data_IF_633650658186
#
_entry.id   IF_633650658186
#
_cell.length_a   1.000
_cell.length_b   1.000
_cell.length_c   1.000
_cell.angle_alpha   90.00
_cell.angle_beta   90.00
_cell.angle_gamma   90.00
#
_symmetry.space_group_name_H-M   'P 1'
#
loop_
_entity.id
_entity.type
_entity.pdbx_description
1 polymer ?
#
# COMPACT_ATOMS: atom_id res chain seq x y z
N UNK A 1 -3.86 -32.45 -2.61
CA UNK A 1 -4.03 -32.78 -0.98
C UNK A 1 -5.76 -32.93 -0.79
N UNK A 2 -6.36 -34.12 -0.11
CA UNK A 2 -7.13 -34.70 0.02
C UNK A 2 -8.49 -33.78 0.68
N UNK A 3 -9.87 -34.01 0.72
CA UNK A 3 -10.61 -33.17 1.56
C UNK A 3 -9.96 -32.95 2.89
N UNK A 4 -10.17 -34.56 3.59
CA UNK A 4 -9.68 -34.86 4.96
C UNK A 4 -8.53 -33.88 5.52
N UNK A 5 -7.56 -33.97 4.45
CA UNK A 5 -6.29 -32.79 4.88
C UNK A 5 -6.87 -31.44 5.04
N UNK A 6 -7.53 -31.14 4.03
CA UNK A 6 -8.11 -29.71 3.89
C UNK A 6 -8.84 -29.46 4.78
N UNK A 7 -9.56 -30.32 5.90
CA UNK A 7 -10.11 -29.84 6.77
C UNK A 7 -9.35 -29.87 7.48
N UNK A 8 -8.61 -30.65 8.28
CA UNK A 8 -7.54 -30.80 9.49
C UNK A 8 -6.72 -29.48 9.27
N UNK A 9 -6.76 -29.11 8.00
CA UNK A 9 -5.61 -27.70 7.67
C UNK A 9 -6.46 -26.63 8.51
N UNK A 10 -7.59 -26.76 8.15
CA UNK A 10 -8.86 -25.46 8.28
C UNK A 10 -8.90 -25.18 9.98
N UNK A 11 -9.15 -26.73 10.72
CA UNK A 11 -9.40 -26.97 12.10
C UNK A 11 -7.88 -26.19 13.06
N UNK A 12 -6.66 -26.38 12.53
CA UNK A 12 -5.89 -26.29 12.57
C UNK A 12 -5.50 -24.51 12.61
N UNK A 13 -5.83 -23.82 11.92
CA UNK A 13 -5.84 -22.27 11.19
C UNK A 13 -6.77 -21.69 12.12
N UNK A 14 -8.14 -22.46 12.38
CA UNK A 14 -9.11 -21.65 13.13
C UNK A 14 -8.25 -21.99 14.66
N UNK A 15 -8.08 -22.89 15.09
CA UNK A 15 -7.79 -23.20 16.35
C UNK A 15 -6.52 -22.41 17.00
N UNK A 16 -5.72 -22.49 16.15
CA UNK A 16 -4.26 -21.51 16.18
C UNK A 16 -4.95 -20.46 15.98
N UNK A 17 -5.71 -19.71 15.24
CA UNK A 17 -5.55 -18.27 15.40
C UNK A 17 -6.64 -18.31 16.61
N UNK A 18 -6.77 -18.79 17.14
CA UNK A 18 -8.21 -18.44 18.17
C UNK A 18 -7.11 -18.35 19.86
N UNK A 19 -6.20 -19.09 19.99
CA UNK A 19 -5.06 -19.44 20.49
C UNK A 19 -3.83 -18.22 20.42
N UNK A 20 -3.80 -17.82 19.46
CA UNK A 20 -3.29 -16.47 19.31
C UNK A 20 -3.64 -15.29 19.23
N UNK A 21 -4.78 -14.74 19.01
CA UNK A 21 -5.36 -13.73 19.37
C UNK A 21 -5.37 -12.79 20.28
N UNK A 22 -5.56 -13.35 21.46
CA UNK A 22 -4.99 -12.00 22.80
C UNK A 22 -3.63 -11.39 22.86
N UNK A 23 -2.01 -12.64 22.03
CA UNK A 23 -1.19 -11.76 22.17
C UNK A 23 -1.48 -11.13 20.52
N UNK A 24 -1.90 -11.41 19.55
CA UNK A 24 -1.88 -10.46 18.39
C UNK A 24 -2.57 -9.16 18.67
N UNK A 25 -4.03 -9.00 19.30
CA UNK A 25 -4.74 -7.66 20.16
C UNK A 25 -3.63 -7.07 20.61
N UNK A 26 -2.84 -7.62 21.49
CA UNK A 26 -2.03 -6.61 22.51
C UNK A 26 -1.02 -6.12 21.85
N UNK A 27 -0.37 -7.03 20.72
CA UNK A 27 0.55 -6.19 19.64
C UNK A 27 0.11 -5.66 18.95
N UNK A 28 -1.21 -5.53 18.57
CA UNK A 28 -1.74 -4.42 17.49
C UNK A 28 -1.67 -3.11 18.39
N UNK A 29 -2.08 -3.23 19.40
CA UNK A 29 -2.31 -2.07 20.49
C UNK A 29 -0.83 -1.69 20.40
N UNK A 30 0.11 -2.10 20.68
CA UNK A 30 1.56 -1.34 20.78
C UNK A 30 2.03 -0.90 19.67
N UNK A 31 1.61 -1.36 18.49
CA UNK A 31 1.94 -0.85 17.04
C UNK A 31 1.25 0.24 16.86
N UNK A 32 -0.34 0.28 16.72
CA UNK A 32 -1.27 1.46 16.43
C UNK A 32 -0.97 2.38 17.83
N UNK A 33 -0.14 1.99 18.93
CA UNK A 33 0.09 3.16 19.77
C UNK A 33 1.53 3.98 19.43
N UNK A 34 2.21 3.80 18.38
CA UNK A 34 3.16 4.35 17.67
C UNK A 34 3.06 5.30 16.58
N UNK A 35 3.42 6.50 16.17
CA UNK A 35 3.01 7.07 15.02
C UNK A 35 4.33 6.69 13.95
N UNK A 36 3.40 6.23 13.46
CA UNK A 36 4.31 5.73 12.39
C UNK A 36 4.49 6.62 10.73
N UNK A 37 3.86 7.47 10.43
CA UNK A 37 3.19 7.42 9.67
C UNK A 37 4.52 8.35 8.56
N UNK A 38 4.28 7.86 7.34
CA UNK A 38 5.44 8.02 6.20
C UNK A 38 6.18 9.01 6.34
N UNK A 39 7.69 8.83 6.84
CA UNK A 39 8.59 10.00 7.14
C UNK A 39 9.05 10.45 8.71
N UNK A 40 8.06 9.18 9.67
CA UNK A 40 8.13 9.66 10.71
C UNK A 40 9.08 7.94 11.18
N UNK A 41 10.47 8.65 11.26
CA UNK A 41 11.88 7.30 11.50
C UNK A 41 11.94 6.72 12.77
N UNK A 42 11.79 7.38 13.72
CA UNK A 42 11.57 7.22 15.10
C UNK A 42 10.03 6.31 15.17
N UNK A 43 8.80 6.53 14.84
CA UNK A 43 7.94 5.84 15.21
C UNK A 43 7.80 4.28 14.15
N UNK A 44 8.20 4.29 12.93
CA UNK A 44 8.54 3.32 11.89
C UNK A 44 10.12 2.44 12.56
N UNK A 45 10.89 3.00 13.42
CA UNK A 45 11.76 2.20 13.99
C UNK A 45 11.32 1.75 15.10
N UNK A 46 10.57 2.12 16.23
CA UNK A 46 9.37 1.93 17.11
C UNK A 46 8.71 0.56 16.58
N UNK A 47 8.11 0.29 15.50
CA UNK A 47 6.89 -0.82 14.89
C UNK A 47 8.33 -1.49 14.87
N UNK A 48 9.30 -1.51 13.58
CA UNK A 48 10.35 -2.76 14.14
C UNK A 48 11.13 -3.62 14.66
N UNK A 49 10.87 -2.76 15.83
CA UNK A 49 11.50 -3.29 17.04
C UNK A 49 10.41 -3.99 17.67
N UNK A 50 9.26 -3.76 17.82
CA UNK A 50 8.16 -4.14 18.36
C UNK A 50 8.26 -6.19 17.46
N UNK A 51 8.34 -5.95 16.24
CA UNK A 51 8.20 -7.28 15.07
C UNK A 51 9.52 -8.06 15.59
N UNK A 52 10.55 -7.51 16.49
CA UNK A 52 12.06 -8.32 16.19
C UNK A 52 11.22 -9.87 17.23
N UNK A 53 10.68 -9.92 17.70
CA UNK A 53 10.49 -11.04 19.27
C UNK A 53 9.72 -11.72 18.11
N UNK A 54 9.09 -11.57 17.08
CA UNK A 54 8.43 -12.79 16.32
C UNK A 54 8.90 -12.93 15.56
N UNK A 55 9.51 -12.21 14.79
CA UNK A 55 11.17 -12.68 13.53
C UNK A 55 11.74 -13.39 14.29
N UNK A 56 12.44 -13.76 15.85
CA UNK A 56 13.45 -13.82 16.10
C UNK A 56 12.59 -15.57 16.75
N UNK A 57 11.29 -15.84 17.24
CA UNK A 57 10.92 -16.77 16.95
C UNK A 57 10.85 -18.02 16.04
N UNK A 58 10.67 -16.70 14.64
CA UNK A 58 10.47 -17.52 13.45
C UNK A 58 11.62 -18.15 13.13
N UNK A 59 13.03 -17.63 13.90
CA UNK A 59 14.39 -17.92 13.30
C UNK A 59 14.81 -17.25 12.08
N UNK A 60 13.70 -15.92 11.66
CA UNK A 60 14.16 -15.19 10.38
C UNK A 60 15.45 -14.49 10.61
N UNK A 61 16.15 -14.38 9.53
CA UNK A 61 17.49 -13.73 9.30
C UNK A 61 16.80 -11.92 8.96
N UNK A 62 17.17 -11.10 10.08
CA UNK A 62 16.66 -10.42 9.48
C UNK A 62 17.87 -8.75 8.41
N UNK A 63 17.43 -8.09 7.53
CA UNK A 63 18.09 -7.12 6.90
C UNK A 63 16.95 -5.82 6.45
N UNK A 64 17.49 -4.86 7.58
CA UNK A 64 17.06 -3.16 7.47
C UNK A 64 18.13 -2.59 6.01
N UNK A 65 16.73 -2.26 4.90
CA UNK A 65 17.62 -1.80 4.29
C UNK A 65 16.90 0.14 3.90
N UNK A 66 17.86 0.82 4.28
CA UNK A 66 17.97 2.04 4.35
C UNK A 66 17.00 2.83 3.29
N UNK A 67 15.68 3.92 3.89
CA UNK A 67 15.05 4.37 2.83
C UNK A 67 15.50 5.67 3.19
N UNK A 68 16.18 6.91 2.51
CA UNK A 68 16.74 8.03 2.80
C UNK A 68 15.46 9.13 3.11
N UNK A 69 15.38 10.03 4.37
CA UNK A 69 14.47 10.60 4.83
C UNK A 69 13.58 9.88 5.13
N UNK A 70 13.09 8.63 4.91
CA UNK A 70 12.00 7.75 5.65
C UNK A 70 11.85 6.65 6.56
N UNK A 71 13.06 6.28 6.67
CA UNK A 71 13.68 5.54 7.75
C UNK A 71 14.59 4.02 6.94
N UNK A 72 13.68 2.94 6.90
CA UNK A 72 14.50 1.80 6.75
C UNK A 72 13.00 0.70 6.29
N UNK A 73 13.44 0.36 5.25
CA UNK A 73 12.38 -1.12 5.05
C UNK A 73 13.03 -1.96 6.13
N UNK A 74 12.33 -3.45 5.89
CA UNK A 74 12.73 -4.60 7.17
C UNK A 74 12.86 -5.68 5.91
N UNK A 75 13.37 -6.50 5.56
CA UNK A 75 13.03 -7.77 5.05
C UNK A 75 13.57 -8.85 5.79
N UNK A 76 12.60 -9.93 6.20
CA UNK A 76 13.35 -11.09 6.97
C UNK A 76 12.88 -12.28 6.13
N UNK A 77 14.20 -13.26 6.46
CA UNK A 77 13.88 -14.61 5.38
C UNK A 77 14.26 -15.88 6.81
N UNK A 78 13.06 -16.45 6.66
CA UNK A 78 12.39 -17.94 7.36
C UNK A 78 13.52 -18.98 6.35
N UNK A 79 14.16 -19.36 6.44
CA UNK A 79 14.64 -20.89 5.37
C UNK A 79 14.55 -22.09 6.68
N UNK A 80 13.71 -23.17 5.88
CA UNK A 80 13.56 -24.47 6.30
C UNK A 80 15.37 -24.87 6.72
N UNK A 81 15.42 -25.88 7.39
CA UNK A 81 16.08 -26.79 7.59
C UNK A 81 16.62 -27.61 6.74
N UNK A 82 16.16 -28.12 5.80
CA UNK A 82 16.46 -28.63 4.35
C UNK A 82 16.71 -28.27 3.15
N UNK A 83 15.92 -28.80 1.96
CA UNK A 83 16.54 -28.11 0.52
C UNK A 83 15.14 -26.95 -0.03
N UNK A 84 15.54 -26.32 -0.13
CA UNK A 84 14.30 -25.14 -0.44
C UNK A 84 13.93 -25.40 -1.59
N UNK A 85 12.48 -25.54 -1.60
CA UNK A 85 11.13 -26.24 -2.58
C UNK A 85 10.22 -25.31 -3.24
N UNK A 86 10.42 -24.12 -2.51
CA UNK A 86 9.49 -23.07 -3.27
C UNK A 86 10.40 -21.72 -2.42
N UNK A 87 9.40 -20.58 -2.51
CA UNK A 87 9.68 -19.47 -2.12
C UNK A 87 8.73 -18.74 -1.85
N UNK A 88 8.02 -18.18 -1.25
CA UNK A 88 6.77 -16.82 -0.98
C UNK A 88 7.49 -15.56 -0.50
N UNK A 89 6.95 -14.40 -1.26
CA UNK A 89 7.04 -13.25 -0.86
C UNK A 89 6.13 -12.57 0.02
N UNK A 90 6.16 -12.27 1.63
CA UNK A 90 5.01 -12.04 2.66
C UNK A 90 5.24 -10.58 2.19
N UNK A 91 4.33 -9.69 1.96
CA UNK A 91 4.43 -7.94 1.91
C UNK A 91 3.18 -7.90 2.55
N UNK A 92 4.13 -6.43 3.22
CA UNK A 92 2.89 -5.57 3.86
C UNK A 92 3.51 -4.16 4.50
N UNK A 93 2.87 -3.09 4.67
CA UNK A 93 3.71 -1.83 5.13
C UNK A 93 3.75 -1.87 6.51
N UNK A 94 4.54 -0.57 7.18
CA UNK A 94 4.45 -0.15 8.33
C UNK A 94 4.39 1.41 8.69
N UNK A 95 4.34 1.83 7.64
CA UNK A 95 3.91 3.47 7.96
C UNK A 95 2.38 3.37 7.23
N UNK A 96 1.88 4.81 7.49
CA UNK A 96 1.00 5.16 8.01
C UNK A 96 0.47 6.91 7.55
N UNK A 97 -0.85 6.79 7.37
CA UNK A 97 -1.10 8.27 6.76
C UNK A 97 -1.18 9.67 7.83
N UNK A 98 -0.93 8.75 8.62
CA UNK A 98 -0.90 9.75 9.86
C UNK A 98 -0.10 10.65 10.63
N UNK A 99 -0.25 11.94 10.89
CA UNK A 99 0.59 12.17 10.94
C UNK A 99 1.07 12.21 12.71
N UNK A 100 2.10 13.33 13.29
CA UNK A 100 2.67 13.05 14.85
C UNK A 100 1.75 13.29 15.81
N UNK A 101 1.52 12.83 16.40
CA UNK A 101 0.43 13.38 17.86
C UNK A 101 -0.62 12.31 17.44
N UNK A 102 -0.85 11.51 16.42
CA UNK A 102 -2.16 11.10 16.16
C UNK A 102 -2.67 10.13 16.92
N UNK A 103 -1.80 8.90 16.83
CA UNK A 103 -1.59 7.61 18.04
C UNK A 103 -2.08 8.28 19.54
N UNK A 104 -1.95 9.06 20.47
CA UNK A 104 -2.02 9.57 21.49
C UNK A 104 -3.68 10.29 21.18
N UNK A 105 -3.96 10.72 20.44
CA UNK A 105 -5.23 11.02 20.07
C UNK A 105 -6.80 10.32 19.73
N UNK A 106 -6.00 9.09 19.30
CA UNK A 106 -7.16 7.98 19.00
C UNK A 106 -6.55 6.66 19.48
N UNK A 107 -6.35 6.12 20.65
CA UNK A 107 -6.18 5.30 21.30
C UNK A 107 -6.16 3.76 20.88
N UNK A 108 -5.65 2.80 20.92
CA UNK A 108 -6.18 1.96 20.69
C UNK A 108 -7.15 1.22 21.48
N UNK A 109 -8.18 0.55 20.36
CA UNK A 109 -9.51 0.13 21.89
C UNK A 109 -9.76 -1.06 21.00
N UNK A 110 -10.84 -2.05 21.78
CA UNK A 110 -11.43 -3.33 21.17
C UNK A 110 -12.77 -3.31 21.82
N UNK A 111 -14.03 -3.24 20.62
CA UNK A 111 -15.51 -3.45 21.17
C UNK A 111 -16.41 -4.10 20.49
N UNK A 112 -16.22 -5.35 21.54
CA UNK A 112 -17.27 -6.50 20.10
C UNK A 112 -16.33 -6.97 20.00
N UNK A 113 -15.77 -7.51 18.38
CA UNK A 113 -15.60 -8.28 17.40
C UNK A 113 -14.67 -7.01 16.78
N UNK A 114 -14.45 -5.71 16.90
CA UNK A 114 -14.01 -4.90 16.52
C UNK A 114 -12.62 -4.40 17.13
N UNK A 115 -11.76 -3.87 16.42
CA UNK A 115 -10.25 -3.73 16.71
C UNK A 115 -10.03 -1.99 16.04
N UNK A 116 -10.31 -1.16 17.02
CA UNK A 116 -10.18 0.11 16.46
C UNK A 116 -8.59 0.85 16.76
N UNK A 117 -7.78 1.62 15.62
CA UNK A 117 -6.70 1.87 15.74
C UNK A 117 -5.61 2.46 14.65
N UNK A 118 -5.08 3.18 14.38
CA UNK A 118 -4.90 4.01 13.66
C UNK A 118 -3.44 2.96 12.50
N UNK A 119 -3.74 2.57 11.74
CA UNK A 119 -3.18 1.78 10.47
C UNK A 119 -3.48 0.19 10.97
N UNK A 120 -4.62 -0.01 12.16
CA UNK A 120 -5.11 -1.89 12.58
C UNK A 120 -5.46 -2.03 11.33
N UNK A 121 -6.34 -1.32 9.97
CA UNK A 121 -6.43 -2.47 9.12
C UNK A 121 -5.92 -2.26 7.92
N UNK A 122 -5.29 -1.18 8.11
CA UNK A 122 -4.05 -0.70 6.47
C UNK A 122 -2.96 0.03 7.52
N UNK A 123 -1.70 -1.14 7.86
CA UNK A 123 -1.92 -2.68 7.55
C UNK A 123 -1.02 -3.59 8.77
N UNK A 124 -1.05 -2.86 9.99
CA UNK A 124 -0.07 -3.01 11.23
C UNK A 124 -1.21 -4.65 11.58
N UNK A 125 -2.16 -4.99 11.16
CA UNK A 125 -3.01 -5.93 11.14
C UNK A 125 -2.30 -7.12 10.23
N UNK A 126 -2.28 -6.67 8.82
CA UNK A 126 -1.72 -7.56 7.67
C UNK A 126 -0.08 -7.82 8.13
N UNK A 127 0.93 -6.97 8.33
CA UNK A 127 2.03 -7.45 9.24
C UNK A 127 1.89 -8.85 10.45
N UNK A 128 0.40 -8.80 11.05
CA UNK A 128 0.76 -9.44 12.51
C UNK A 128 0.26 -10.74 11.89
N UNK A 129 -0.68 -10.32 10.59
CA UNK A 129 -2.02 -12.30 10.47
C UNK A 129 -0.57 -12.96 9.46
N UNK A 130 0.19 -11.86 8.78
CA UNK A 130 1.33 -12.69 7.68
C UNK A 130 2.71 -13.65 9.16
N UNK A 131 3.00 -13.10 10.33
CA UNK A 131 4.02 -13.40 10.97
C UNK A 131 3.35 -14.50 12.21
N UNK A 132 1.99 -14.34 12.67
CA UNK A 132 1.36 -15.11 13.59
C UNK A 132 0.96 -16.74 12.59
N UNK A 133 0.35 -16.23 11.23
CA UNK A 133 0.20 -17.44 10.45
C UNK A 133 1.86 -18.24 10.28
N UNK A 134 2.13 -17.65 10.59
CA UNK A 134 3.74 -18.63 10.56
C UNK A 134 4.04 -19.59 11.62
N UNK A 135 3.80 -18.75 12.75
CA UNK A 135 4.45 -19.27 13.74
C UNK A 135 2.96 -20.46 14.16
N UNK A 136 2.20 -20.21 13.72
CA UNK A 136 0.90 -21.19 13.78
C UNK A 136 1.72 -22.66 13.03
N UNK A 137 1.76 -22.72 11.79
CA UNK A 137 2.07 -23.63 10.59
C UNK A 137 3.74 -24.31 11.81
N UNK A 138 4.97 -22.95 12.05
CA UNK A 138 6.00 -23.48 12.82
C UNK A 138 5.59 -24.36 13.86
N UNK A 139 4.38 -23.85 15.09
CA UNK A 139 4.36 -25.29 16.16
C UNK A 139 3.78 -26.44 15.62
N UNK A 140 3.41 -26.47 14.41
CA UNK A 140 2.13 -27.30 14.41
C UNK A 140 3.34 -27.83 13.46
N UNK A 141 4.29 -28.07 13.11
CA UNK A 141 5.21 -28.72 12.26
C UNK A 141 5.35 -28.63 11.08
N UNK A 142 3.90 -27.80 10.82
CA UNK A 142 3.65 -27.58 9.09
C UNK A 142 3.95 -26.58 8.29
N UNK A 143 4.88 -25.79 8.10
CA UNK A 143 5.52 -24.95 8.03
C UNK A 143 6.04 -25.68 6.63
N UNK A 144 5.77 -25.20 5.17
CA UNK A 144 5.89 -26.09 3.76
C UNK A 144 7.94 -25.65 3.82
N UNK A 145 8.49 -26.77 3.25
CA UNK A 145 9.80 -26.30 2.79
C UNK A 145 10.53 -25.48 1.88
N UNK A 146 9.93 -24.42 2.20
CA UNK A 146 9.93 -23.03 1.65
C UNK A 146 10.75 -21.72 2.06
N UNK A 147 11.59 -21.05 1.35
CA UNK A 147 12.22 -19.66 2.02
C UNK A 147 10.67 -18.82 1.90
N UNK A 148 10.55 -18.36 3.16
CA UNK A 148 9.61 -17.03 3.52
C UNK A 148 10.03 -16.10 3.79
N UNK A 149 9.90 -15.15 2.74
CA UNK A 149 10.56 -13.89 2.81
C UNK A 149 9.64 -13.03 3.01
N UNK A 150 9.88 -11.93 3.99
CA UNK A 150 9.30 -10.93 4.58
C UNK A 150 9.34 -9.25 4.43
N UNK A 151 8.75 -8.74 3.33
CA UNK A 151 8.92 -7.33 3.41
C UNK A 151 8.07 -6.37 3.55
N UNK A 152 8.83 -5.68 4.62
CA UNK A 152 7.72 -5.07 5.49
C UNK A 152 8.37 -3.30 5.03
N UNK A 153 7.92 -2.60 4.42
CA UNK A 153 7.78 -1.27 3.86
C UNK A 153 7.46 -0.15 4.64
N UNK A 154 8.20 1.44 4.74
CA UNK A 154 8.12 2.16 5.11
C UNK A 154 7.66 3.47 4.63
N UNK A 155 7.22 3.00 3.09
CA UNK A 155 6.56 4.14 2.10
C UNK A 155 5.77 4.04 1.22
N UNK A 156 4.54 3.12 1.62
CA UNK A 156 3.75 2.57 0.84
C UNK A 156 2.46 3.85 0.52
N UNK A 157 2.04 4.48 1.53
CA UNK A 157 1.16 5.51 1.59
C UNK A 157 1.82 6.60 0.91
N UNK A 158 2.77 6.59 0.12
CA UNK A 158 3.47 7.69 -0.78
C UNK A 158 3.64 7.11 -1.76
N UNK A 159 3.97 5.83 -2.61
CA UNK A 159 3.35 5.41 -3.54
C UNK A 159 4.36 4.29 -3.77
N UNK A 160 5.19 3.84 -2.52
CA UNK A 160 6.71 2.72 -2.66
C UNK A 160 7.73 3.21 -3.39
N UNK A 161 8.39 4.39 -3.48
CA UNK A 161 9.09 5.07 -4.17
C UNK A 161 10.39 4.39 -3.81
N UNK A 162 10.95 4.38 -2.52
CA UNK A 162 11.81 4.12 -1.81
C UNK A 162 11.93 2.12 -1.69
N UNK A 163 10.55 2.07 -1.63
CA UNK A 163 10.61 0.28 -1.46
C UNK A 163 10.65 -0.07 -3.02
N UNK A 164 10.29 0.64 -4.10
CA UNK A 164 10.02 -0.52 -5.71
C UNK A 164 11.36 -1.21 -5.96
N UNK A 165 12.37 -1.40 -5.80
CA UNK A 165 13.31 -1.68 -6.30
C UNK A 165 13.46 -3.08 -5.41
N UNK A 166 13.28 -2.68 -4.26
CA UNK A 166 13.12 -3.81 -3.28
C UNK A 166 12.15 -4.84 -3.58
N UNK A 167 10.92 -4.27 -3.65
CA UNK A 167 9.79 -5.73 -4.13
C UNK A 167 10.49 -6.17 -5.18
N UNK A 168 10.78 -5.52 -6.36
CA UNK A 168 11.44 -5.98 -7.53
C UNK A 168 12.94 -7.34 -7.31
N UNK A 169 13.58 -6.74 -6.19
CA UNK A 169 14.47 -7.59 -6.09
C UNK A 169 13.95 -9.14 -5.07
N UNK A 170 13.18 -8.95 -4.23
CA UNK A 170 12.72 -9.70 -3.44
C UNK A 170 11.34 -10.86 -4.51
N UNK A 171 10.88 -10.22 -5.25
CA UNK A 171 9.86 -10.54 -6.24
C UNK A 171 10.58 -11.62 -6.71
N UNK A 172 11.43 -11.22 -7.50
CA UNK A 172 12.19 -12.08 -8.67
C UNK A 172 12.60 -13.12 -8.56
N UNK A 173 12.75 -13.90 -7.35
CA UNK A 173 12.97 -15.45 -7.37
C UNK A 173 11.89 -15.97 -6.17
N UNK A 174 10.58 -15.21 -6.35
CA UNK A 174 9.45 -15.66 -5.40
C UNK A 174 8.48 -16.47 -6.14
N UNK A 175 8.18 -17.61 -5.69
CA UNK A 175 7.15 -18.32 -6.60
C UNK A 175 5.74 -17.73 -6.65
N UNK A 176 5.52 -17.60 -5.60
CA UNK A 176 4.07 -16.61 -5.26
C UNK A 176 4.48 -15.33 -4.43
N UNK A 177 3.71 -14.72 -4.19
CA UNK A 177 3.24 -13.15 -3.35
C UNK A 177 2.04 -13.47 -2.64
N UNK A 178 1.75 -12.99 -1.44
CA UNK A 178 0.82 -12.32 -0.57
C UNK A 178 1.04 -11.28 0.01
N UNK A 179 0.14 -10.45 -0.31
CA UNK A 179 0.56 -9.01 -0.17
C UNK A 179 -1.36 -8.89 0.76
N UNK A 180 -0.49 -8.36 2.30
CA UNK A 180 -1.66 -8.35 3.77
C UNK A 180 -1.88 -7.15 3.83
N UNK A 181 -2.85 -6.53 2.80
CA UNK A 181 -3.14 -5.46 2.88
C UNK A 181 -4.94 -5.77 3.30
N UNK A 182 -5.40 -4.36 3.66
CA UNK A 182 -6.96 -4.40 3.87
C UNK A 182 -7.49 -5.42 3.21
N UNK A 183 -8.56 -6.53 3.77
CA UNK A 183 -9.33 -7.17 3.38
C UNK A 183 -10.46 -7.10 2.71
N UNK A 184 -10.57 -7.84 1.56
CA UNK A 184 -12.12 -7.31 1.34
C UNK A 184 -13.10 -8.78 1.60
N UNK A 185 -14.29 -8.66 1.47
CA UNK A 185 -15.45 -9.06 1.90
C UNK A 185 -16.41 -9.15 0.98
N UNK A 186 -16.90 -10.01 -0.15
CA UNK A 186 -18.15 -10.27 -0.50
C UNK A 186 -19.11 -10.99 -0.41
N UNK A 187 -20.23 -10.48 -0.59
CA UNK A 187 -21.59 -11.37 0.01
C UNK A 187 -21.54 -11.96 1.86
N UNK A 188 -20.71 -11.08 3.05
CA UNK A 188 -20.43 -11.89 3.86
C UNK A 188 -18.95 -12.64 4.34
N UNK A 189 -18.37 -12.97 2.89
CA UNK A 189 -16.98 -13.74 2.73
C UNK A 189 -15.92 -12.64 2.65
N UNK A 190 -14.52 -13.01 3.15
CA UNK A 190 -13.21 -12.87 2.96
C UNK A 190 -12.84 -13.13 1.58
N UNK A 191 -12.28 -12.37 0.96
CA UNK A 191 -12.28 -12.84 -0.33
C UNK A 191 -10.28 -12.25 -0.36
N UNK A 192 -9.77 -13.03 -1.23
CA UNK A 192 -8.41 -12.85 -1.82
C UNK A 192 -8.69 -12.09 -2.99
N UNK A 193 -8.03 -11.09 -3.20
CA UNK A 193 -7.67 -9.99 -4.46
C UNK A 193 -6.47 -10.97 -5.53
N UNK A 194 -6.96 -11.57 -6.70
CA UNK A 194 -6.23 -12.35 -7.41
C UNK A 194 -5.53 -11.75 -8.50
N UNK A 195 -6.18 -10.03 -8.79
CA UNK A 195 -5.79 -9.24 -9.84
C UNK A 195 -6.25 -7.51 -9.38
N UNK A 196 -5.20 -6.59 -9.87
CA UNK A 196 -5.16 -5.42 -9.95
C UNK A 196 -5.61 -5.06 -11.13
N UNK A 197 -6.94 -3.72 -11.31
CA UNK A 197 -6.21 -2.75 -12.27
C UNK A 197 -4.97 -1.58 -12.21
N UNK A 198 -4.48 -1.30 -12.90
CA UNK A 198 -2.89 -0.18 -13.24
C UNK A 198 -4.19 0.92 -12.87
N UNK A 199 -3.30 1.83 -11.89
CA UNK A 199 -3.78 3.32 -11.91
C UNK A 199 -2.26 4.19 -12.35
N UNK A 200 -2.81 5.22 -13.88
CA UNK A 200 -1.61 6.33 -13.96
C UNK A 200 -1.91 7.80 -13.54
N UNK A 201 -0.89 8.06 -12.77
CA UNK A 201 -1.08 9.63 -12.10
C UNK A 201 -0.36 10.13 -13.26
N UNK A 202 -0.51 11.70 -13.13
CA UNK A 202 0.21 12.87 -14.20
C UNK A 202 -0.55 14.31 -13.52
N UNK A 203 0.61 15.20 -14.79
CA UNK A 203 -0.31 16.54 -14.95
C UNK A 203 -0.11 16.69 -16.17
N UNK A 204 -0.75 18.14 -16.43
CA UNK A 204 -0.94 18.87 -17.29
C UNK A 204 -0.34 20.20 -16.77
N UNK A 205 0.65 21.23 -17.40
CA UNK A 205 1.08 22.18 -17.40
C UNK A 205 1.00 22.35 -18.68
N UNK A 206 0.28 23.84 -18.37
CA UNK A 206 -0.10 25.05 -19.74
C UNK A 206 0.63 26.40 -20.01
N UNK A 207 1.36 26.54 -20.63
CA UNK A 207 1.72 28.21 -21.09
C UNK A 207 1.20 28.79 -21.60
N UNK A 208 0.58 29.91 -21.58
CA UNK A 208 -0.24 31.21 -22.08
C UNK A 208 0.33 31.98 -22.30
N UNK A 209 0.15 33.30 -22.67
CA UNK A 209 0.73 34.63 -22.89
C UNK A 209 -0.41 35.81 -21.90
N UNK A 210 0.10 36.19 -20.83
CA UNK A 210 -0.69 37.50 -19.90
C UNK A 210 -1.09 38.39 -21.12
N UNK A 211 -1.93 38.94 -21.00
CA UNK A 211 -2.38 40.53 -21.36
C UNK A 211 -3.68 40.63 -20.35
N UNK A 212 -4.01 42.17 -21.06
CA UNK A 212 -5.03 42.70 -20.05
C UNK A 212 -6.41 42.54 -20.80
N UNK A 213 -7.08 41.66 -19.96
CA UNK A 213 -8.48 41.29 -20.69
C UNK A 213 -9.45 42.53 -21.13
N UNK A 214 -9.23 43.49 -20.80
CA UNK A 214 -10.26 44.56 -21.27
C UNK A 214 -9.71 45.33 -22.43
N UNK A 215 -8.38 45.58 -22.32
CA UNK A 215 -7.81 46.20 -23.66
C UNK A 215 -6.96 45.64 -24.67
N UNK A 216 -5.75 44.07 -24.36
CA UNK A 216 -5.10 43.42 -24.95
C UNK A 216 -5.47 42.03 -25.29
N UNK A 217 -6.95 41.49 -25.24
CA UNK A 217 -7.02 40.69 -25.18
C UNK A 217 -6.94 39.37 -26.13
N UNK A 218 -6.68 40.05 -27.18
CA UNK A 218 -6.39 39.30 -28.32
C UNK A 218 -4.84 39.38 -28.58
N UNK A 219 -4.12 40.03 -27.81
CA UNK A 219 -2.75 39.68 -27.47
C UNK A 219 -2.23 38.68 -26.62
N UNK A 220 -3.21 38.56 -25.20
CA UNK A 220 -3.10 36.94 -24.73
C UNK A 220 -3.40 35.71 -25.29
N UNK A 221 -2.73 34.78 -24.75
CA UNK A 221 -3.63 33.36 -25.22
C UNK A 221 -3.84 32.69 -23.39
N UNK A 222 -4.81 32.55 -23.39
CA UNK A 222 -5.33 31.86 -21.94
C UNK A 222 -4.58 30.70 -21.51
N UNK A 223 -4.09 30.17 -20.67
CA UNK A 223 -3.52 28.72 -20.42
C UNK A 223 -5.15 28.35 -19.83
N UNK A 224 -5.57 28.76 -18.35
CA UNK A 224 -7.00 28.30 -18.13
C UNK A 224 -7.83 27.83 -19.41
N UNK A 225 -8.08 28.41 -20.21
CA UNK A 225 -9.11 27.76 -21.61
C UNK A 225 -8.26 26.22 -22.02
N UNK A 226 -6.91 26.71 -22.20
CA UNK A 226 -6.29 25.20 -23.12
C UNK A 226 -6.26 24.45 -22.25
N UNK A 227 -6.54 24.44 -20.59
CA UNK A 227 -6.18 23.51 -19.79
C UNK A 227 -7.78 22.79 -19.67
N UNK A 228 -8.87 23.66 -19.72
CA UNK A 228 -10.02 23.19 -19.99
C UNK A 228 -10.42 22.31 -21.21
N UNK A 229 -9.84 22.64 -22.13
CA UNK A 229 -9.92 21.93 -23.65
C UNK A 229 -9.06 20.60 -23.07
N UNK A 230 -7.67 20.04 -22.48
CA UNK A 230 -7.48 19.00 -22.30
C UNK A 230 -8.06 18.53 -21.25
N UNK A 231 -8.63 18.88 -20.15
CA UNK A 231 -9.60 18.49 -19.28
C UNK A 231 -10.65 17.43 -19.98
N UNK A 232 -11.19 18.37 -20.49
CA UNK A 232 -12.70 17.66 -21.69
C UNK A 232 -12.16 16.85 -22.49
N UNK A 233 -10.87 16.65 -23.33
CA UNK A 233 -10.43 15.33 -24.05
C UNK A 233 -9.84 14.36 -23.21
N UNK A 234 -9.18 14.47 -22.04
CA UNK A 234 -9.15 13.43 -21.09
C UNK A 234 -10.63 12.45 -20.53
N UNK A 235 -11.92 13.88 -20.18
CA UNK A 235 -13.02 12.63 -19.80
C UNK A 235 -13.35 12.02 -20.86
N UNK A 236 -13.22 12.49 -22.31
CA UNK A 236 -13.35 11.79 -23.70
C UNK A 236 -12.70 10.17 -23.68
N UNK A 237 -11.97 10.02 -23.40
CA UNK A 237 -11.37 8.68 -23.69
C UNK A 237 -11.96 7.81 -21.84
N UNK A 238 -12.79 8.29 -21.33
CA UNK A 238 -13.20 7.48 -20.12
C UNK A 238 -14.26 6.49 -20.92
N UNK A 239 -14.05 4.96 -20.84
CA UNK A 239 -14.88 4.05 -21.14
C UNK A 239 -15.56 3.16 -19.83
N UNK A 240 -16.42 3.58 -19.64
CA UNK A 240 -17.42 2.71 -18.71
C UNK A 240 -17.88 1.58 -18.13
N UNK A 241 -17.27 0.96 -19.75
CA UNK A 241 -17.82 -0.48 -20.04
C UNK A 241 -16.53 -1.07 -19.48
N UNK A 242 -15.69 -0.48 -19.74
CA UNK A 242 -14.04 -1.64 -19.64
C UNK A 242 -13.72 -0.81 -18.20
N UNK A 243 -14.25 0.05 -17.52
CA UNK A 243 -14.17 0.56 -16.38
C UNK A 243 -12.68 1.54 -16.48
N UNK A 244 -12.25 2.27 -17.11
CA UNK A 244 -11.26 3.20 -17.59
C UNK A 244 -11.63 4.21 -16.86
N UNK A 245 -11.39 5.16 -15.87
CA UNK A 245 -11.66 6.25 -15.79
C UNK A 245 -10.51 7.88 -15.17
N UNK A 246 -10.58 8.46 -16.29
CA UNK A 246 -10.07 9.77 -16.15
C UNK A 246 -10.78 10.66 -15.09
N UNK A 247 -10.34 11.40 -14.08
CA UNK A 247 -9.95 12.02 -13.21
C UNK A 247 -9.25 13.05 -13.40
N UNK A 248 -9.67 14.41 -13.04
CA UNK A 248 -8.69 15.41 -13.12
C UNK A 248 -9.03 16.25 -11.76
N UNK A 249 -8.17 16.71 -10.71
CA UNK A 249 -8.05 17.52 -9.43
C UNK A 249 -6.57 17.30 -8.39
N UNK A 250 -6.00 18.31 -8.01
CA UNK A 250 -6.87 19.53 -8.30
C UNK A 250 -6.34 19.94 -9.60
N UNK A 251 -7.22 21.57 -9.67
CA UNK A 251 -6.20 22.42 -10.75
C UNK A 251 -6.26 23.88 -10.21
N UNK A 252 -5.43 24.67 -10.97
CA UNK A 252 -5.15 26.11 -10.49
C UNK A 252 -4.59 26.80 -12.21
N UNK A 253 -4.31 27.48 -11.59
CA UNK A 253 -4.14 28.82 -12.89
C UNK A 253 -4.61 30.22 -13.04
N UNK A 254 -4.06 31.44 -13.38
CA UNK A 254 -4.48 32.46 -14.05
C UNK A 254 -4.12 33.34 -12.55
N UNK A 255 -4.25 34.64 -12.21
CA UNK A 255 -4.33 35.26 -11.39
C UNK A 255 -5.87 36.28 -11.35
N UNK A 256 -6.01 36.92 -10.52
CA UNK A 256 -7.23 37.82 -10.21
C UNK A 256 -7.08 39.18 -11.07
N UNK A 257 -8.46 40.12 -11.21
CA UNK A 257 -8.06 41.13 -11.81
C UNK A 257 -7.59 41.50 -13.30
N UNK A 258 -8.54 40.63 -14.38
CA UNK A 258 -8.69 41.03 -15.41
C UNK A 258 -7.57 40.57 -16.24
N UNK A 259 -6.45 39.79 -15.88
CA UNK A 259 -5.57 39.42 -16.76
C UNK A 259 -5.79 38.03 -17.33
N UNK A 260 -5.15 37.96 -18.70
CA UNK A 260 -5.38 36.54 -19.61
C UNK A 260 -4.75 35.71 -18.87
N UNK A 261 -4.63 34.52 -18.30
CA UNK A 261 -4.22 33.42 -17.44
C UNK A 261 -3.00 33.13 -18.44
N UNK A 262 -1.78 33.19 -18.13
CA UNK A 262 -0.30 32.99 -18.26
C UNK A 262 -0.11 31.77 -18.62
N UNK A 263 -0.69 31.33 -17.29
CA UNK A 263 -0.07 29.91 -16.75
C UNK A 263 -1.20 29.19 -15.90
N UNK A 264 -1.27 27.54 -16.30
CA UNK A 264 -2.05 27.13 -15.95
C UNK A 264 -1.69 25.35 -15.67
N UNK A 265 -2.39 24.17 -14.33
CA UNK A 265 -1.90 23.47 -13.91
C UNK A 265 -3.10 22.47 -13.88
N UNK A 266 -3.31 21.14 -13.93
CA UNK A 266 -4.29 20.14 -13.67
C UNK A 266 -3.58 19.08 -13.31
N UNK A 267 -3.47 18.42 -12.14
CA UNK A 267 -3.34 16.87 -11.90
C UNK A 267 -4.67 15.73 -12.21
N UNK A 268 -3.70 14.58 -13.08
CA UNK A 268 -5.11 13.45 -12.99
C UNK A 268 -4.74 12.22 -12.42
N UNK A 269 -5.77 11.44 -12.76
CA UNK A 269 -5.49 9.86 -12.05
C UNK A 269 -6.44 9.35 -13.20
N UNK A 270 -5.87 8.78 -14.05
CA UNK A 270 -6.66 7.12 -14.41
C UNK A 270 -6.17 5.87 -14.11
N UNK A 271 -7.64 5.41 -13.75
CA UNK A 271 -8.36 4.49 -12.95
C UNK A 271 -8.56 2.89 -13.78
N UNK A 272 -8.38 2.14 -13.31
CA UNK A 272 -8.86 1.32 -14.33
C UNK A 272 -7.97 0.17 -15.64
N UNK A 273 -7.05 0.63 -15.52
CA UNK A 273 -6.26 0.19 -16.91
C UNK A 273 -5.96 -1.50 -16.57
N UNK A 274 -6.67 -2.24 -17.43
CA UNK A 274 -6.71 -3.51 -17.13
C UNK A 274 -5.59 -4.78 -17.22
N UNK A 275 -4.70 -3.73 -18.29
CA UNK A 275 -3.38 -4.79 -18.92
C UNK A 275 -1.77 -3.74 -19.18
N UNK A 276 -1.23 -3.86 -18.75
CA UNK A 276 -0.06 -3.23 -19.30
C UNK A 276 -0.14 -2.74 -20.97
N UNK A 277 -0.26 -2.96 -21.48
CA UNK A 277 -0.32 -2.85 -23.30
C UNK A 277 -1.58 -1.71 -23.37
N UNK A 278 -2.52 -1.37 -22.26
CA UNK A 278 -3.44 -0.53 -22.28
C UNK A 278 -2.81 0.92 -21.88
N UNK A 279 -1.37 0.99 -21.33
CA UNK A 279 -0.60 2.21 -20.88
C UNK A 279 -0.04 2.85 -22.42
N UNK A 280 0.14 1.93 -23.51
CA UNK A 280 0.93 2.52 -24.68
C UNK A 280 -0.61 3.01 -25.44
N UNK A 281 -1.54 2.68 -25.45
CA UNK A 281 -2.46 3.20 -25.96
C UNK A 281 -2.73 4.63 -25.03
N UNK A 282 -2.65 4.84 -24.39
CA UNK A 282 -2.83 6.44 -23.62
C UNK A 282 -1.84 7.82 -23.42
N UNK A 283 -0.39 6.92 -24.19
CA UNK A 283 0.34 7.95 -24.30
C UNK A 283 0.18 8.70 -25.60
#
# INVERSE_FOLDING_TARGET
MDEREKQALLHLARTGAEEVLPRQLALLGELCARDSGTGLEAGNEAVRQLLRPLLEELGAQTEEVPAPGLGKHLVARVRPEGAVQGRALLAAHLDTVFGPGAAAAHPFRVEGDWAWGLGAGDCKSGVLISLFGALILQKAGLLPPWELTYLFTCDEETGSQSGRELYRREAAGADCALVFEGGREREGRPCFVTGRRGVLLGSIQVEGREAHAGKAYLEGRSAVLELAHQIIRLYGFNDLERGIYFNVAPISGGRPNGVVAGEARGEFCCAGIPENRDFAAIQ
#
